data_IF_074019524068
#
_entry.id   IF_074019524068
#
_cell.length_a   1.000
_cell.length_b   1.000
_cell.length_c   1.000
_cell.angle_alpha   90.00
_cell.angle_beta   90.00
_cell.angle_gamma   90.00
#
_symmetry.space_group_name_H-M   'P 1'
#
loop_
_entity.id
_entity.type
_entity.pdbx_description
1 polymer ?
#
# COMPACT_ATOMS: atom_id res chain seq x y z
N UNK A 1 33.33 34.51 -33.77
CA UNK A 1 33.07 34.85 -32.45
C UNK A 1 31.63 33.63 -32.05
N UNK A 2 32.07 32.82 -31.40
CA UNK A 2 31.55 31.66 -30.95
C UNK A 2 30.18 32.62 -30.02
N UNK A 3 29.01 32.34 -30.06
CA UNK A 3 28.42 32.54 -29.01
C UNK A 3 27.63 30.85 -28.31
N UNK A 4 27.85 30.50 -27.05
CA UNK A 4 27.72 29.47 -26.49
C UNK A 4 26.39 29.29 -25.92
N UNK A 5 25.86 28.37 -26.93
CA UNK A 5 24.08 28.74 -26.03
C UNK A 5 24.38 27.23 -25.03
N UNK A 6 24.05 27.90 -23.63
CA UNK A 6 24.05 27.40 -22.32
C UNK A 6 22.54 26.78 -22.61
N UNK A 7 22.36 25.64 -22.96
CA UNK A 7 21.43 24.44 -22.52
C UNK A 7 20.92 24.38 -21.48
N UNK A 8 20.48 25.12 -20.07
CA UNK A 8 19.96 24.80 -18.80
C UNK A 8 18.83 23.84 -18.94
N UNK A 9 19.45 22.37 -18.84
CA UNK A 9 17.96 21.24 -19.33
C UNK A 9 17.84 21.38 -17.46
N UNK A 10 16.63 21.87 -17.31
CA UNK A 10 15.45 21.64 -16.09
C UNK A 10 15.35 20.21 -15.76
N UNK A 11 15.68 19.55 -14.53
CA UNK A 11 15.64 18.90 -13.96
C UNK A 11 14.22 18.26 -13.65
N UNK A 12 13.09 18.36 -13.98
CA UNK A 12 12.02 17.96 -13.27
C UNK A 12 11.81 17.16 -11.97
N UNK A 13 12.28 17.23 -11.17
CA UNK A 13 12.31 16.22 -10.07
C UNK A 13 11.04 15.94 -9.87
N UNK A 14 10.36 14.83 -10.23
CA UNK A 14 9.04 14.03 -9.79
C UNK A 14 8.55 14.33 -8.31
N UNK A 15 8.58 15.22 -7.60
CA UNK A 15 8.30 14.70 -5.95
C UNK A 15 6.98 13.24 -5.98
N UNK A 16 7.86 12.03 -5.54
CA UNK A 16 7.40 11.37 -5.08
C UNK A 16 6.42 11.08 -3.64
N UNK A 17 5.00 10.46 -3.55
CA UNK A 17 4.28 10.53 -2.94
C UNK A 17 4.56 8.84 -1.92
N UNK A 18 4.57 9.36 -0.22
CA UNK A 18 5.12 8.67 0.41
C UNK A 18 3.66 8.55 1.13
N UNK A 19 3.30 7.04 1.64
CA UNK A 19 2.26 6.83 2.29
C UNK A 19 2.07 5.05 3.01
N UNK A 20 1.64 4.88 4.19
CA UNK A 20 1.37 3.29 4.73
C UNK A 20 0.85 3.80 5.87
N UNK A 21 0.14 2.26 6.06
CA UNK A 21 -1.06 1.93 7.31
C UNK A 21 0.14 2.02 8.48
N UNK A 22 -0.21 2.53 9.55
CA UNK A 22 0.86 2.35 11.21
C UNK A 22 -0.16 1.50 11.26
N UNK A 23 -1.44 1.81 12.24
CA UNK A 23 -2.06 1.14 12.59
C UNK A 23 -3.05 0.68 12.08
N UNK A 24 -3.71 -0.87 11.94
CA UNK A 24 -3.08 -1.61 12.94
C UNK A 24 -1.67 -2.09 12.62
N UNK A 25 -0.74 -2.69 12.50
CA UNK A 25 0.75 -3.23 11.75
C UNK A 25 0.31 -3.90 10.70
N UNK A 26 0.45 -3.02 9.76
CA UNK A 26 0.58 -4.05 8.22
C UNK A 26 1.40 -5.11 8.24
N UNK A 27 1.36 -5.46 7.02
CA UNK A 27 2.31 -6.32 6.60
C UNK A 27 4.20 -5.62 6.44
N UNK A 28 5.04 -6.78 6.78
CA UNK A 28 6.31 -5.94 7.02
C UNK A 28 6.95 -6.87 5.66
N UNK A 29 7.83 -6.85 5.13
CA UNK A 29 8.65 -7.60 4.26
C UNK A 29 9.86 -8.69 5.21
N UNK A 30 10.03 -9.58 4.40
CA UNK A 30 10.87 -10.32 5.05
C UNK A 30 11.96 -11.36 4.14
N UNK A 31 12.42 -12.26 4.87
CA UNK A 31 13.21 -13.41 3.78
C UNK A 31 12.60 -14.02 2.91
N UNK A 32 10.93 -14.36 2.81
CA UNK A 32 9.76 -14.64 2.28
C UNK A 32 9.37 -14.01 0.83
N UNK A 33 9.35 -12.44 1.16
CA UNK A 33 8.70 -11.29 0.40
C UNK A 33 10.21 -11.21 -0.89
N UNK A 34 11.87 -11.17 0.17
CA UNK A 34 12.85 -10.99 -0.68
C UNK A 34 13.09 -12.39 -1.86
N UNK A 35 13.26 -13.83 -0.96
CA UNK A 35 12.66 -14.63 -2.29
C UNK A 35 11.50 -14.47 -3.23
N UNK A 36 10.58 -14.11 -2.98
CA UNK A 36 9.33 -14.15 -4.09
C UNK A 36 10.15 -12.66 -5.17
N UNK A 37 10.67 -11.61 -4.26
CA UNK A 37 10.32 -10.70 -5.42
C UNK A 37 11.87 -10.72 -5.77
N UNK A 38 12.58 -10.92 -5.69
CA UNK A 38 14.31 -11.05 -5.95
C UNK A 38 15.19 -10.16 -4.87
N UNK A 39 16.18 -9.42 -5.48
CA UNK A 39 17.01 -8.69 -4.16
C UNK A 39 16.79 -7.26 -4.61
N UNK A 40 16.89 -7.05 -6.19
CA UNK A 40 16.98 -6.04 -6.55
C UNK A 40 15.34 -4.83 -6.07
N UNK A 41 14.17 -5.49 -6.17
CA UNK A 41 13.35 -4.75 -6.05
C UNK A 41 12.53 -4.94 -3.90
N UNK A 42 13.00 -6.30 -3.38
CA UNK A 42 13.53 -6.60 -2.30
C UNK A 42 14.28 -5.13 -1.53
N UNK A 43 15.19 -4.93 -2.06
CA UNK A 43 16.02 -3.82 -1.02
C UNK A 43 15.44 -2.32 -1.14
N UNK A 44 14.42 -2.23 -2.52
CA UNK A 44 13.74 -1.05 -2.43
C UNK A 44 12.65 -0.67 -1.57
N UNK A 45 11.69 -2.04 -1.20
CA UNK A 45 10.57 -2.75 -0.83
C UNK A 45 11.23 -2.49 0.87
N UNK A 46 12.45 -2.30 1.27
CA UNK A 46 12.98 -2.15 2.58
C UNK A 46 13.41 -1.45 3.17
N UNK A 47 14.31 -0.52 1.89
CA UNK A 47 15.02 0.82 1.95
C UNK A 47 13.81 1.88 2.15
N UNK A 48 12.53 1.90 1.82
CA UNK A 48 11.70 2.93 2.03
C UNK A 48 10.15 2.25 1.79
N UNK A 49 9.66 2.17 3.45
CA UNK A 49 8.30 1.87 3.59
C UNK A 49 6.97 2.39 3.18
N UNK A 50 7.28 3.93 3.21
CA UNK A 50 6.17 4.65 2.20
C UNK A 50 6.15 4.79 0.93
N UNK A 51 7.33 4.37 0.50
CA UNK A 51 7.14 4.77 -1.19
C UNK A 51 6.69 3.55 -1.98
N UNK A 52 6.68 4.14 -3.23
CA UNK A 52 5.87 3.91 -4.47
C UNK A 52 5.97 2.37 -4.60
N UNK A 53 5.04 1.65 -5.05
CA UNK A 53 5.58 0.80 -5.38
C UNK A 53 6.28 0.39 -6.83
N UNK A 54 6.21 1.61 -7.51
CA UNK A 54 6.23 1.14 -8.49
C UNK A 54 7.90 1.87 -8.81
N UNK A 55 8.25 2.19 -7.72
CA UNK A 55 9.68 2.29 -7.57
C UNK A 55 10.93 0.85 -7.37
N UNK A 56 9.91 -0.07 -6.92
CA UNK A 56 10.21 -1.80 -6.52
C UNK A 56 10.35 -2.38 -8.19
N UNK A 57 9.31 -1.73 -8.45
CA UNK A 57 9.21 -2.41 -10.03
C UNK A 57 10.12 -2.28 -10.87
N UNK A 58 10.61 -1.22 -11.10
CA UNK A 58 11.50 -0.73 -11.74
C UNK A 58 13.03 -1.11 -11.40
N UNK A 59 13.29 -2.28 -10.17
CA UNK A 59 14.27 -2.62 -10.07
C UNK A 59 14.27 -4.35 -9.70
N UNK A 60 13.25 -4.69 -10.13
CA UNK A 60 12.86 -6.20 -10.64
C UNK A 60 14.57 -6.82 -11.26
N UNK A 61 14.77 -7.71 -10.65
CA UNK A 61 15.61 -8.53 -11.13
C UNK A 61 15.77 -9.72 -11.83
N UNK A 62 16.48 -10.45 -11.98
CA UNK A 62 16.58 -11.99 -12.26
C UNK A 62 15.80 -12.94 -11.18
N UNK A 63 15.89 -12.46 -10.03
CA UNK A 63 15.63 -13.21 -8.98
C UNK A 63 13.70 -12.87 -8.72
N UNK A 64 13.20 -12.19 -9.67
CA UNK A 64 12.11 -11.78 -9.65
C UNK A 64 10.86 -12.74 -10.36
N UNK A 65 9.95 -13.27 -9.22
CA UNK A 65 9.01 -14.33 -9.32
C UNK A 65 7.98 -13.70 -9.58
N UNK A 66 7.42 -13.65 -10.63
CA UNK A 66 5.88 -13.09 -11.05
C UNK A 66 4.57 -13.42 -10.52
N UNK A 67 4.99 -14.75 -10.64
CA UNK A 67 3.76 -15.84 -9.79
C UNK A 67 3.56 -15.90 -7.93
N UNK A 68 4.81 -15.31 -7.68
CA UNK A 68 4.61 -15.49 -6.21
C UNK A 68 5.08 -14.18 -5.44
N UNK A 69 5.48 -12.67 -6.38
CA UNK A 69 5.60 -11.45 -5.75
C UNK A 69 4.17 -10.30 -6.42
N UNK A 70 3.49 -10.72 -6.24
CA UNK A 70 2.70 -9.42 -6.26
C UNK A 70 2.72 -8.33 -6.29
N UNK A 71 3.55 -7.40 -6.69
CA UNK A 71 4.10 -6.03 -6.32
C UNK A 71 3.01 -5.23 -6.16
N UNK A 72 2.11 -5.24 -7.11
CA UNK A 72 0.71 -4.15 -7.00
C UNK A 72 -0.37 -5.05 -6.10
N UNK A 73 -0.31 -5.72 -5.06
CA UNK A 73 -1.03 -6.70 -4.35
C UNK A 73 -0.95 -6.49 -3.14
N UNK A 74 -1.05 -5.81 -2.04
CA UNK A 74 0.27 -6.03 -0.79
C UNK A 74 1.55 -5.69 -0.64
N UNK A 75 1.85 -4.86 -1.68
CA UNK A 75 3.23 -4.43 -1.64
C UNK A 75 4.23 -6.00 -2.56
N UNK A 76 3.44 -7.09 -2.89
CA UNK A 76 4.59 -7.77 -2.69
C UNK A 76 5.06 -8.53 -1.22
N UNK A 77 4.50 -8.74 -0.09
CA UNK A 77 5.02 -8.71 0.58
C UNK A 77 3.92 -9.99 1.34
N UNK A 78 4.78 -11.05 1.58
CA UNK A 78 4.74 -12.63 2.01
C UNK A 78 4.01 -12.84 3.12
N UNK A 79 3.06 -13.69 3.45
CA UNK A 79 2.00 -13.98 4.96
C UNK A 79 2.85 -14.94 5.28
N UNK A 80 4.22 -15.97 5.18
CA UNK A 80 5.21 -16.00 5.69
C UNK A 80 6.16 -15.56 6.61
N UNK A 81 5.98 -13.97 6.11
CA UNK A 81 6.70 -13.22 6.63
C UNK A 81 6.42 -12.07 8.25
N UNK A 82 4.42 -12.92 8.33
CA UNK A 82 3.76 -12.17 8.94
C UNK A 82 3.14 -12.66 9.63
N UNK A 83 3.40 -14.19 10.07
CA UNK A 83 2.65 -15.15 10.66
C UNK A 83 2.07 -14.93 12.54
N UNK A 84 2.71 -13.86 12.96
CA UNK A 84 2.61 -13.22 14.15
C UNK A 84 2.26 -12.08 14.12
N UNK A 85 1.80 -11.51 13.49
CA UNK A 85 0.99 -10.08 12.95
C UNK A 85 -0.37 -10.70 12.08
N UNK A 86 -0.97 -11.17 13.01
CA UNK A 86 -2.24 -11.46 12.64
C UNK A 86 -3.59 -11.45 13.42
N UNK A 87 -4.82 -10.81 13.12
CA UNK A 87 -6.07 -9.58 13.96
C UNK A 87 -7.17 -10.97 14.08
N UNK A 88 -7.66 -10.69 15.16
CA UNK A 88 -9.04 -11.45 15.17
C UNK A 88 -10.01 -10.33 15.18
N UNK A 89 -10.59 -10.02 14.54
CA UNK A 89 -12.23 -9.63 14.06
C UNK A 89 -12.99 -10.02 14.13
N UNK A 90 -14.26 -9.61 14.62
CA UNK A 90 -15.87 -10.29 14.92
C UNK A 90 -16.78 -9.69 13.69
N UNK A 91 -17.36 -10.30 12.93
CA UNK A 91 -18.44 -9.15 12.08
C UNK A 91 -19.05 -8.31 12.68
N UNK A 92 -19.35 -6.62 12.50
CA UNK A 92 -19.66 -5.75 13.47
C UNK A 92 -18.37 -5.03 13.63
N UNK A 93 -17.50 -5.59 14.01
CA UNK A 93 -16.10 -4.87 15.02
C UNK A 93 -15.40 -3.54 14.10
N UNK A 94 -15.63 -2.23 14.97
CA UNK A 94 -14.93 -1.04 14.63
C UNK A 94 -13.70 -1.45 14.32
N UNK A 95 -12.69 -1.21 13.38
CA UNK A 95 -11.19 -1.16 13.66
C UNK A 95 -10.54 -0.08 13.26
N UNK A 96 -10.17 0.68 13.62
CA UNK A 96 -9.15 1.79 13.77
C UNK A 96 -8.14 1.94 13.36
N UNK A 97 -8.04 2.69 12.13
CA UNK A 97 -6.61 2.99 11.20
C UNK A 97 -6.03 4.56 11.13
N UNK A 98 -4.90 3.90 11.32
CA UNK A 98 -3.98 5.36 11.04
C UNK A 98 -3.31 5.41 9.98
N UNK A 99 -2.70 5.80 9.01
CA UNK A 99 -2.01 6.30 8.06
C UNK A 99 -1.01 7.83 8.12
N UNK A 100 0.31 6.89 7.81
CA UNK A 100 1.01 8.31 7.53
C UNK A 100 1.34 8.19 6.28
N UNK A 101 1.31 9.75 6.05
CA UNK A 101 1.01 10.00 5.01
C UNK A 101 2.61 11.53 4.72
N UNK A 102 3.58 11.37 4.12
CA UNK A 102 4.48 11.94 4.19
C UNK A 102 4.82 12.96 3.22
N UNK A 103 4.17 12.21 1.80
CA UNK A 103 4.04 13.33 0.84
C UNK A 103 2.78 13.32 0.18
N UNK A 104 1.61 14.42 0.08
CA UNK A 104 0.42 14.30 -0.25
C UNK A 104 0.89 14.37 -2.11
N UNK A 105 -0.27 13.51 -2.65
CA UNK A 105 -0.72 13.85 -3.92
C UNK A 105 -1.95 13.57 -4.41
N UNK A 106 -2.70 14.13 -5.00
CA UNK A 106 -4.42 14.28 -5.50
C UNK A 106 -4.07 12.74 -6.15
N UNK A 107 -5.04 11.89 -5.60
CA UNK A 107 -5.69 10.72 -6.33
C UNK A 107 -6.89 10.26 -5.47
N UNK A 108 -6.78 9.34 -5.69
CA UNK A 108 -8.40 8.33 -5.09
C UNK A 108 -7.72 6.98 -3.83
N UNK A 109 -8.40 6.52 -3.05
CA UNK A 109 -7.79 5.56 -2.20
C UNK A 109 -9.50 4.51 -1.37
N UNK A 110 -8.89 3.60 -1.55
CA UNK A 110 -10.18 2.53 -0.65
C UNK A 110 -9.55 2.20 0.81
N UNK A 111 -10.42 1.44 0.82
CA UNK A 111 -9.93 0.49 2.04
C UNK A 111 -11.22 -0.59 2.01
N UNK A 112 -10.77 -1.85 1.33
CA UNK A 112 -11.14 -3.43 1.23
C UNK A 112 -10.66 -4.71 2.00
N UNK A 113 -11.48 -5.24 2.34
CA UNK A 113 -11.51 -6.59 2.29
C UNK A 113 -10.77 -6.99 1.01
N UNK A 114 -9.64 -8.14 1.27
CA UNK A 114 -8.88 -8.60 -0.39
C UNK A 114 -9.11 -10.26 0.10
N UNK A 115 -8.85 -11.06 -1.35
CA UNK A 115 -8.87 -12.52 -0.98
C UNK A 115 -7.61 -12.24 -1.34
N UNK A 116 -6.75 -13.25 -0.52
CA UNK A 116 -5.10 -12.99 -0.90
C UNK A 116 -4.57 -14.00 -2.18
N UNK A 117 -5.23 -15.02 -1.87
CA UNK A 117 -5.26 -16.15 -2.96
C UNK A 117 -5.62 -15.82 -4.60
N UNK A 118 -6.63 -15.34 -4.62
CA UNK A 118 -7.46 -14.56 -5.91
C UNK A 118 -7.45 -13.53 -6.34
N UNK A 119 -6.67 -12.82 -5.21
CA UNK A 119 -5.97 -11.59 -5.40
C UNK A 119 -7.32 -10.32 -5.73
N UNK A 120 -8.03 -10.41 -5.15
CA UNK A 120 -9.44 -9.82 -5.56
C UNK A 120 -10.11 -9.52 -4.68
N UNK A 121 -11.03 -8.00 -4.44
CA UNK A 121 -11.87 -7.65 -3.23
C UNK A 121 -12.98 -8.48 -3.02
N UNK A 122 -13.60 -8.64 -1.54
CA UNK A 122 -14.24 -9.63 -0.43
C UNK A 122 -15.03 -8.53 -0.80
N UNK A 123 -16.57 -8.71 -1.65
CA UNK A 123 -17.81 -7.06 -1.22
C UNK A 123 -17.32 -5.59 -1.57
N UNK A 124 -18.11 -5.06 -1.19
CA UNK A 124 -17.75 -3.48 -1.70
C UNK A 124 -16.56 -3.30 -0.69
N UNK A 125 -15.96 -1.69 -1.12
CA UNK A 125 -14.70 -1.41 -0.40
C UNK A 125 -15.29 -0.87 0.90
N UNK A 126 -14.50 -0.88 2.05
CA UNK A 126 -14.72 -0.61 3.83
C UNK A 126 -15.00 1.09 3.96
N UNK A 127 -13.99 1.70 3.05
CA UNK A 127 -14.22 3.25 2.84
C UNK A 127 -13.67 3.77 1.95
N UNK A 128 -14.07 4.84 1.27
CA UNK A 128 -13.70 4.82 -0.56
C UNK A 128 -13.43 6.62 0.04
N UNK A 129 -12.58 6.99 -0.47
CA UNK A 129 -12.24 8.51 -1.04
C UNK A 129 -12.03 8.61 -2.53
N UNK A 130 -13.10 8.96 -3.33
CA UNK A 130 -12.80 9.56 -4.53
C UNK A 130 -12.17 10.37 -4.80
N UNK A 131 -11.50 11.40 -3.96
CA UNK A 131 -10.04 12.21 -4.08
C UNK A 131 -9.61 12.13 -2.71
N UNK A 132 -8.45 11.85 -2.75
CA UNK A 132 -7.40 11.39 -1.05
C UNK A 132 -6.27 12.53 -1.58
N UNK A 133 -5.90 13.15 -0.51
CA UNK A 133 -4.48 13.76 -0.16
C UNK A 133 -4.29 14.78 -1.02
N UNK A 134 -5.32 15.37 -1.79
CA UNK A 134 -5.38 16.79 -2.49
C UNK A 134 -4.21 17.33 -2.00
N UNK A 135 -3.29 17.71 -2.44
CA UNK A 135 -1.83 18.24 -2.85
C UNK A 135 -2.23 19.88 -2.77
N UNK A 136 -3.73 20.41 -3.08
CA UNK A 136 -3.52 21.54 -3.56
C UNK A 136 -4.27 22.15 -2.21
N UNK A 137 -4.54 21.68 -0.96
CA UNK A 137 -4.62 21.90 0.18
C UNK A 137 -3.76 22.28 0.99
N UNK A 138 -4.04 22.99 2.16
CA UNK A 138 -2.45 23.23 3.26
C UNK A 138 -3.18 22.23 4.06
N UNK A 139 -2.12 21.97 5.52
CA UNK A 139 -2.27 21.61 6.77
C UNK A 139 -3.88 21.85 7.19
N UNK A 140 -3.81 22.97 7.24
CA UNK A 140 -5.20 23.45 8.18
C UNK A 140 -6.49 22.78 7.51
N UNK A 141 -6.43 22.73 6.32
CA UNK A 141 -7.52 22.49 5.76
C UNK A 141 -7.51 20.79 5.14
N UNK A 142 -6.53 19.98 6.14
CA UNK A 142 -6.16 17.98 5.04
C UNK A 142 -7.51 17.85 5.86
N UNK A 143 -8.27 16.94 4.97
CA UNK A 143 -9.27 15.73 5.95
C UNK A 143 -8.48 15.10 6.70
N UNK A 144 -9.06 14.93 8.18
CA UNK A 144 -8.59 14.08 9.35
C UNK A 144 -8.30 12.55 9.21
N UNK A 145 -9.78 12.38 8.35
CA UNK A 145 -9.88 10.86 7.96
C UNK A 145 -8.93 10.66 6.80
N UNK A 146 -8.18 11.57 6.47
CA UNK A 146 -7.09 10.94 5.32
C UNK A 146 -6.06 10.19 6.04
N UNK A 147 -5.90 10.42 7.45
CA UNK A 147 -4.76 9.76 8.30
C UNK A 147 -5.61 8.75 9.39
N UNK A 148 -6.59 9.59 9.65
CA UNK A 148 -7.58 8.87 11.12
C UNK A 148 -8.42 8.26 10.72
N UNK A 149 -9.24 6.83 10.74
CA UNK A 149 -10.46 6.35 10.10
C UNK A 149 -10.72 5.14 10.72
N UNK A 150 -12.29 4.77 10.53
CA UNK A 150 -12.12 3.55 11.53
C UNK A 150 -13.48 3.24 10.40
N UNK A 151 -12.89 1.23 9.88
CA UNK A 151 -13.99 0.53 9.51
C UNK A 151 -14.38 0.02 10.03
N UNK A 152 -15.82 -0.60 9.85
CA UNK A 152 -16.67 -1.40 10.00
C UNK A 152 -16.39 -2.80 9.83
N UNK A 153 -16.14 -4.03 10.33
CA UNK A 153 -15.72 -5.70 9.18
C UNK A 153 -16.99 -6.07 8.93
N UNK A 154 -17.17 -6.23 7.70
CA UNK A 154 -18.23 -7.20 7.38
C UNK A 154 -18.34 -8.65 7.58
N UNK A 155 -19.49 -9.11 7.79
CA UNK A 155 -19.58 -10.65 7.99
C UNK A 155 -18.75 -10.90 6.48
N UNK A 156 -17.54 -11.54 6.09
CA UNK A 156 -17.25 -11.99 5.21
C UNK A 156 -17.37 -14.12 4.85
N UNK A 157 -17.98 -14.31 5.85
CA UNK A 157 -18.14 -15.67 5.69
C UNK A 157 -16.61 -17.00 6.28
N UNK A 158 -16.84 -18.18 6.10
CA UNK A 158 -16.05 -18.27 6.50
C UNK A 158 -14.63 -18.71 5.66
N UNK A 159 -14.68 -17.55 4.41
CA UNK A 159 -13.43 -17.15 3.43
C UNK A 159 -12.12 -16.45 4.54
N UNK A 160 -12.58 -16.32 5.15
CA UNK A 160 -11.06 -15.39 6.23
C UNK A 160 -11.56 -16.12 7.78
N UNK A 161 -11.72 -17.31 7.72
CA UNK A 161 -11.19 -18.07 8.92
C UNK A 161 -9.96 -18.37 9.27
N UNK A 162 -9.15 -18.86 8.10
CA UNK A 162 -7.76 -19.13 8.31
C UNK A 162 -7.01 -18.40 7.69
N UNK A 163 -5.99 -18.11 8.81
CA UNK A 163 -4.73 -16.71 9.22
C UNK A 163 -3.81 -17.03 7.28
N UNK A 164 -4.14 -15.62 6.47
CA UNK A 164 -3.55 -15.64 5.24
C UNK A 164 -4.02 -15.93 4.36
N UNK A 165 -5.73 -15.80 4.33
CA UNK A 165 -6.54 -16.41 3.32
C UNK A 165 -7.37 -14.90 2.92
N UNK A 166 -7.21 -13.96 4.04
CA UNK A 166 -7.83 -12.25 3.84
C UNK A 166 -6.51 -11.64 4.73
N UNK A 167 -6.55 -9.99 3.99
CA UNK A 167 -6.06 -9.06 4.68
C UNK A 167 -7.40 -7.74 4.43
N UNK A 168 -7.31 -6.62 5.41
CA UNK A 168 -7.62 -5.42 5.38
C UNK A 168 -6.60 -4.78 4.25
N UNK A 169 -6.43 -4.09 3.22
CA UNK A 169 -6.06 -3.45 1.94
C UNK A 169 -6.54 -1.80 2.33
N UNK A 170 -5.60 -0.91 2.52
CA UNK A 170 -5.28 0.33 2.48
C UNK A 170 -4.98 0.14 0.97
N UNK A 171 -5.63 0.94 0.00
CA UNK A 171 -4.94 1.41 -1.49
C UNK A 171 -5.27 2.67 -1.42
N UNK A 172 -3.79 3.34 -2.11
CA UNK A 172 -3.82 4.70 -2.75
C UNK A 172 -2.90 5.08 -4.22
N UNK A 173 -3.62 5.74 -5.05
CA UNK A 173 -3.59 5.75 -6.72
C UNK A 173 -2.96 7.10 -6.60
N UNK A 174 -2.16 7.81 -6.62
CA UNK A 174 -2.12 9.11 -7.24
C UNK A 174 -1.51 9.39 -8.48
N UNK A 175 -2.27 10.24 -8.82
CA UNK A 175 -2.52 10.80 -10.72
C UNK A 175 -1.38 11.28 -11.25
N UNK A 176 -0.51 12.43 -10.04
CA UNK A 176 0.42 13.01 -11.03
C UNK A 176 1.68 12.86 -11.14
N UNK A 177 1.97 11.61 -9.92
CA UNK A 177 3.27 10.68 -10.70
C UNK A 177 2.49 9.43 -11.32
N UNK A 178 1.42 8.87 -11.15
CA UNK A 178 0.89 7.48 -11.26
C UNK A 178 1.60 6.69 -10.64
N UNK A 179 1.53 6.72 -9.17
CA UNK A 179 2.00 6.03 -7.95
C UNK A 179 0.82 5.37 -6.97
N UNK A 180 1.06 4.35 -6.76
CA UNK A 180 0.46 3.15 -6.00
C UNK A 180 0.84 2.61 -4.89
N UNK A 181 0.02 2.71 -3.55
CA UNK A 181 0.99 2.71 -2.02
C UNK A 181 -0.46 1.78 -2.11
N UNK A 182 0.11 0.40 -0.96
CA UNK A 182 -1.12 -0.51 -0.45
C UNK A 182 0.24 -0.63 0.91
N UNK A 183 -1.11 -1.36 1.62
CA UNK A 183 -0.80 -2.15 3.02
C UNK A 183 -1.75 -2.80 3.37
N UNK A 184 -1.33 -4.19 3.92
CA UNK A 184 -2.23 -4.70 4.11
C UNK A 184 -2.05 -5.49 5.62
N UNK A 185 -3.28 -5.26 6.37
CA UNK A 185 -3.70 -5.88 7.60
C UNK A 185 -4.53 -7.21 7.54
N UNK A 186 -3.50 -8.17 7.81
CA UNK A 186 -3.68 -9.67 8.00
C UNK A 186 -4.89 -9.75 9.02
N UNK A 187 -5.92 -10.68 8.57
CA UNK A 187 -6.35 -11.02 10.00
C UNK A 187 -7.31 -12.26 9.97
N UNK A 188 -8.61 -12.59 10.78
CA UNK A 188 -9.33 -13.81 10.70
C UNK A 188 -10.39 -13.62 11.53
N UNK A 189 -11.72 -14.03 11.18
CA UNK A 189 -12.66 -14.25 12.05
C UNK A 189 -12.91 -15.42 12.44
N UNK A 190 -13.61 -15.35 14.07
CA UNK A 190 -13.91 -16.41 14.31
C UNK A 190 -15.24 -16.95 13.25
#
# INVERSE_FOLDING_TARGET
>A
MLRDLLVLTALVGSALGHGKVTIPTPRAPGTAAQAACGAGAYKVLTSDLWGPIENAAAKVDSGYNATACHLYFCKGYQFDDNKSNVYTYTPGQTVTFHVSIEARHTGYANVSVVDLAARTTIGKPLYNWPVYTNNSLGPPDWPADETDFSITLPDVGTKCQKAGACAIQWYWYAYSNKQTYESCVDFVTP
#
